data_IF_908810542597
#
_entry.id   IF_908810542597
#
_cell.length_a   1.000
_cell.length_b   1.000
_cell.length_c   1.000
_cell.angle_alpha   90.00
_cell.angle_beta   90.00
_cell.angle_gamma   90.00
#
_symmetry.space_group_name_H-M   'P 1'
#
loop_
_entity.id
_entity.type
_entity.pdbx_description
1 polymer ?
#
# COMPACT_ATOMS: atom_id res chain seq x y z
N UNK A 1 -2.49 7.63 -29.62
CA UNK A 1 -2.90 6.05 -30.08
C UNK A 1 -1.69 5.32 -29.10
N UNK A 2 -2.33 4.15 -28.46
CA UNK A 2 -2.05 3.71 -27.43
C UNK A 2 -1.40 2.63 -28.22
N UNK A 3 -0.35 1.82 -28.01
CA UNK A 3 0.30 0.29 -28.59
C UNK A 3 0.08 -0.56 -27.95
N UNK A 4 -0.73 -1.95 -28.14
CA UNK A 4 0.10 -2.70 -27.02
C UNK A 4 0.38 -4.16 -28.01
N UNK A 5 1.59 -4.39 -27.27
CA UNK A 5 2.40 -5.61 -28.13
C UNK A 5 2.11 -7.07 -27.06
N UNK A 6 1.48 -8.07 -27.49
CA UNK A 6 1.51 -9.06 -26.82
C UNK A 6 2.48 -10.57 -26.96
N UNK A 7 3.01 -10.82 -26.17
CA UNK A 7 4.53 -11.47 -26.73
C UNK A 7 4.19 -13.05 -25.97
N UNK A 8 4.46 -13.92 -27.23
CA UNK A 8 4.51 -15.24 -26.99
C UNK A 8 5.47 -16.06 -27.29
N UNK A 9 6.34 -16.82 -26.03
CA UNK A 9 7.21 -17.13 -26.45
C UNK A 9 7.40 -18.94 -26.00
N UNK A 10 8.43 -19.98 -26.64
CA UNK A 10 8.09 -21.03 -25.41
C UNK A 10 9.07 -21.05 -24.20
N UNK A 11 7.98 -21.80 -23.52
CA UNK A 11 8.43 -21.56 -21.53
C UNK A 11 9.48 -22.76 -21.51
N UNK A 12 9.99 -23.26 -20.59
CA UNK A 12 11.35 -24.22 -20.06
C UNK A 12 10.00 -25.63 -20.06
N UNK A 13 10.43 -26.57 -20.85
CA UNK A 13 9.47 -28.25 -21.28
C UNK A 13 9.06 -28.26 -19.38
N UNK A 14 7.96 -28.71 -19.44
CA UNK A 14 6.89 -28.73 -17.80
C UNK A 14 6.16 -30.44 -18.26
N UNK A 15 5.94 -30.83 -17.51
CA UNK A 15 5.21 -32.17 -17.40
C UNK A 15 3.88 -31.97 -16.85
N UNK A 16 2.86 -32.53 -17.12
CA UNK A 16 1.96 -32.29 -16.02
C UNK A 16 1.08 -34.00 -15.33
N UNK A 17 0.94 -34.13 -14.49
CA UNK A 17 -0.44 -35.21 -14.08
C UNK A 17 -1.24 -35.50 -14.83
N UNK A 18 -1.69 -36.77 -15.61
CA UNK A 18 -3.19 -36.63 -15.79
C UNK A 18 -3.55 -38.58 -16.07
N UNK A 19 -4.83 -38.54 -15.41
CA UNK A 19 -5.11 -39.77 -16.11
C UNK A 19 -4.88 -40.43 -17.75
N UNK A 20 -4.49 -41.67 -17.73
CA UNK A 20 -4.66 -41.91 -19.29
C UNK A 20 -6.11 -42.85 -19.11
N UNK A 21 -6.44 -43.01 -20.56
CA UNK A 21 -8.01 -44.05 -21.19
C UNK A 21 -8.16 -44.65 -20.19
N UNK A 22 -7.44 -45.35 -19.40
CA UNK A 22 -7.35 -46.96 -18.25
C UNK A 22 -7.17 -46.38 -17.26
N UNK A 23 -7.50 -44.77 -16.55
CA UNK A 23 -7.45 -44.56 -15.69
C UNK A 23 -6.04 -44.33 -14.50
N UNK A 24 -4.82 -44.83 -15.28
CA UNK A 24 -3.57 -44.83 -14.89
C UNK A 24 -2.95 -42.95 -15.07
N UNK A 25 -2.34 -43.02 -13.47
CA UNK A 25 -1.75 -42.07 -13.23
C UNK A 25 -0.42 -41.64 -14.10
N UNK A 26 -0.61 -40.56 -14.91
CA UNK A 26 0.77 -40.61 -16.10
C UNK A 26 1.17 -39.31 -16.15
N UNK A 27 2.61 -38.72 -16.58
CA UNK A 27 3.29 -38.08 -16.68
C UNK A 27 3.41 -37.66 -18.25
N UNK A 28 2.80 -36.54 -18.71
CA UNK A 28 2.84 -36.14 -20.14
C UNK A 28 3.68 -34.79 -20.09
N UNK A 29 4.70 -34.81 -20.77
CA UNK A 29 5.42 -33.53 -21.31
C UNK A 29 4.37 -32.72 -22.08
N UNK A 30 5.11 -31.81 -21.99
CA UNK A 30 4.20 -29.92 -22.58
C UNK A 30 4.84 -29.16 -22.52
N UNK A 31 4.91 -27.86 -23.66
CA UNK A 31 5.31 -26.61 -24.12
C UNK A 31 4.82 -25.80 -23.65
N UNK A 32 5.00 -25.59 -22.39
CA UNK A 32 4.16 -24.15 -21.85
C UNK A 32 4.34 -22.59 -22.67
N UNK A 33 3.60 -22.18 -22.58
CA UNK A 33 3.77 -20.93 -23.68
C UNK A 33 4.19 -20.12 -22.26
N UNK A 34 4.85 -19.04 -22.37
CA UNK A 34 5.58 -18.04 -21.92
C UNK A 34 4.28 -16.65 -22.58
N UNK A 35 3.48 -16.69 -21.27
CA UNK A 35 2.37 -14.76 -22.20
C UNK A 35 3.15 -13.58 -21.38
N UNK A 36 3.14 -12.33 -22.02
CA UNK A 36 3.56 -10.90 -21.34
C UNK A 36 2.98 -10.54 -22.37
N UNK A 37 2.77 -9.03 -21.81
CA UNK A 37 1.92 -7.80 -22.47
C UNK A 37 2.75 -6.52 -22.16
N UNK A 38 2.77 -5.88 -22.67
CA UNK A 38 3.40 -4.42 -23.00
C UNK A 38 2.47 -3.01 -23.68
N UNK A 39 2.40 -2.66 -22.95
CA UNK A 39 1.51 -1.46 -23.46
C UNK A 39 2.01 0.14 -23.08
N UNK A 40 2.48 0.83 -24.27
CA UNK A 40 2.71 2.18 -24.24
C UNK A 40 1.67 3.17 -24.22
N UNK A 41 1.59 4.20 -23.94
CA UNK A 41 0.96 5.38 -24.40
C UNK A 41 1.70 6.31 -24.14
N UNK A 42 1.77 7.17 -25.78
CA UNK A 42 2.59 8.04 -26.52
C UNK A 42 2.34 9.43 -25.15
N UNK A 43 1.18 10.19 -24.87
CA UNK A 43 0.87 11.37 -24.29
C UNK A 43 1.32 11.17 -23.30
N UNK A 44 1.84 10.22 -22.07
CA UNK A 44 2.17 9.93 -20.78
C UNK A 44 3.56 9.65 -21.19
N UNK A 45 3.96 8.90 -22.09
CA UNK A 45 5.40 8.19 -21.60
C UNK A 45 5.19 7.15 -20.74
N UNK A 46 3.79 6.91 -20.57
CA UNK A 46 3.58 5.23 -20.02
C UNK A 46 3.92 3.87 -20.66
N UNK A 47 4.66 3.49 -19.61
CA UNK A 47 4.80 1.92 -19.85
C UNK A 47 4.70 0.98 -19.36
N UNK A 48 3.59 0.11 -19.72
CA UNK A 48 2.91 -0.91 -18.43
C UNK A 48 3.50 -2.22 -19.23
N UNK A 49 3.59 -3.01 -17.95
CA UNK A 49 4.39 -4.67 -18.46
C UNK A 49 3.51 -5.86 -17.72
N UNK A 50 2.67 -6.44 -17.96
CA UNK A 50 2.27 -7.42 -17.49
C UNK A 50 3.48 -9.27 -17.78
N UNK A 51 3.81 -9.70 -16.80
CA UNK A 51 4.09 -10.95 -16.85
C UNK A 51 4.61 -11.33 -15.55
N UNK A 52 4.60 -13.05 -15.21
CA UNK A 52 4.75 -14.01 -14.12
C UNK A 52 5.62 -13.15 -12.95
N UNK A 53 6.78 -13.01 -13.62
CA UNK A 53 7.58 -12.48 -12.55
C UNK A 53 8.46 -11.15 -12.43
N UNK A 54 8.64 -10.47 -11.83
CA UNK A 54 9.69 -8.79 -11.71
C UNK A 54 10.71 -9.21 -12.50
N UNK A 55 11.66 -10.25 -12.35
CA UNK A 55 12.92 -10.10 -13.50
C UNK A 55 12.02 -10.03 -14.83
N UNK A 56 11.38 -10.59 -15.14
CA UNK A 56 11.09 -10.61 -16.38
C UNK A 56 10.48 -9.01 -16.88
N UNK A 57 9.03 -8.55 -15.86
CA UNK A 57 8.63 -7.48 -16.67
C UNK A 57 9.83 -6.52 -16.82
N UNK A 58 10.91 -6.09 -16.05
CA UNK A 58 11.95 -5.15 -15.97
C UNK A 58 13.05 -5.31 -17.08
N UNK A 59 13.44 -6.52 -17.75
CA UNK A 59 13.92 -6.91 -18.91
C UNK A 59 12.96 -6.61 -20.18
N UNK A 60 11.69 -6.90 -20.46
CA UNK A 60 10.91 -6.65 -21.29
C UNK A 60 10.58 -4.84 -21.33
N UNK A 61 10.30 -3.82 -19.59
CA UNK A 61 10.70 -2.79 -19.81
C UNK A 61 11.73 -2.14 -20.80
N UNK A 62 13.04 -2.43 -20.10
CA UNK A 62 14.33 -2.30 -20.57
C UNK A 62 14.48 -2.26 -22.33
N UNK A 63 13.81 -3.87 -22.82
CA UNK A 63 14.03 -3.73 -24.03
C UNK A 63 13.13 -3.05 -24.59
N UNK A 64 11.89 -2.68 -24.57
CA UNK A 64 10.83 -1.97 -24.91
C UNK A 64 11.64 -0.62 -24.98
N UNK A 65 11.93 0.47 -23.85
CA UNK A 65 12.63 1.46 -24.04
C UNK A 65 14.00 1.53 -25.18
N UNK A 66 15.04 0.88 -24.96
CA UNK A 66 15.85 0.47 -25.38
C UNK A 66 15.62 0.34 -27.10
N UNK A 67 14.92 -0.65 -27.70
CA UNK A 67 15.17 -1.15 -28.93
C UNK A 67 13.57 -0.65 -29.61
N UNK A 68 12.42 -0.33 -28.86
CA UNK A 68 11.18 0.35 -29.29
C UNK A 68 11.43 1.62 -29.27
N UNK A 69 11.50 2.42 -28.30
CA UNK A 69 11.74 4.02 -28.19
C UNK A 69 13.16 4.33 -28.51
N UNK A 70 13.71 3.94 -28.23
CA UNK A 70 15.04 4.29 -28.63
C UNK A 70 15.86 5.05 -27.62
N UNK A 71 15.53 4.69 -26.46
CA UNK A 71 15.98 5.48 -25.60
C UNK A 71 17.10 5.06 -24.56
N UNK A 72 18.20 5.46 -23.97
CA UNK A 72 19.10 4.98 -23.27
C UNK A 72 18.02 4.56 -21.51
N UNK A 73 17.99 3.64 -21.33
CA UNK A 73 17.50 3.09 -19.95
C UNK A 73 18.25 3.63 -19.24
N UNK A 74 17.56 4.52 -18.46
CA UNK A 74 18.03 4.56 -16.81
C UNK A 74 16.79 4.38 -15.89
N UNK A 75 17.32 3.43 -14.85
CA UNK A 75 16.36 2.83 -13.61
C UNK A 75 16.38 3.76 -12.91
N UNK A 76 15.54 4.83 -12.85
CA UNK A 76 15.14 5.80 -11.80
C UNK A 76 14.08 5.51 -11.19
N UNK A 77 13.97 5.21 -9.74
CA UNK A 77 12.41 4.42 -9.17
C UNK A 77 12.32 5.38 -8.58
N UNK A 78 11.02 6.04 -8.75
CA UNK A 78 10.10 6.84 -7.87
C UNK A 78 10.47 6.25 -6.37
N UNK A 79 10.32 6.97 -5.40
CA UNK A 79 10.78 6.62 -4.17
C UNK A 79 9.26 6.57 -3.47
N UNK A 80 9.56 5.05 -2.95
CA UNK A 80 8.01 4.24 -2.46
C UNK A 80 7.59 5.32 -1.48
N UNK A 81 6.41 5.27 -1.52
CA UNK A 81 5.70 5.87 -0.22
C UNK A 81 5.94 5.12 1.14
N UNK A 82 6.78 5.70 1.53
CA UNK A 82 7.24 4.69 3.31
C UNK A 82 6.17 5.74 4.10
N UNK A 83 5.54 5.04 5.21
CA UNK A 83 4.79 5.47 6.43
C UNK A 83 5.46 4.95 7.69
N UNK A 84 5.71 6.19 8.57
CA UNK A 84 5.95 5.93 9.50
C UNK A 84 5.14 6.00 10.54
N UNK A 85 4.88 4.74 11.47
CA UNK A 85 3.47 5.09 12.64
C UNK A 85 4.28 5.43 13.54
N UNK A 86 5.22 5.25 14.37
CA UNK A 86 5.60 5.65 15.45
C UNK A 86 5.41 6.42 16.09
N UNK A 87 4.99 7.92 15.69
CA UNK A 87 4.25 8.95 15.96
C UNK A 87 2.75 8.29 16.78
N UNK A 88 2.65 7.80 16.24
CA UNK A 88 0.78 7.00 17.07
C UNK A 88 1.03 6.14 18.17
N UNK A 89 2.50 5.78 19.03
CA UNK A 89 2.73 5.16 20.22
C UNK A 89 2.40 5.60 21.15
N UNK A 90 2.05 7.27 21.04
CA UNK A 90 1.73 8.13 21.98
C UNK A 90 0.71 8.85 21.37
N UNK A 91 -0.10 9.61 22.61
CA UNK A 91 -0.99 10.65 22.10
C UNK A 91 -0.55 11.42 21.29
N UNK A 92 -1.25 11.48 20.27
CA UNK A 92 -1.17 12.52 19.40
C UNK A 92 -2.50 13.68 18.68
N UNK A 93 -2.05 15.05 18.66
CA UNK A 93 -3.31 15.99 18.66
C UNK A 93 -3.57 16.21 17.02
N UNK A 94 -3.17 15.51 15.99
CA UNK A 94 -3.25 15.70 14.52
C UNK A 94 -3.88 16.85 14.50
N UNK A 95 -2.68 18.10 14.28
CA UNK A 95 -3.09 19.26 13.79
C UNK A 95 -3.51 19.13 12.65
N UNK A 96 -4.56 20.30 12.10
CA UNK A 96 -5.71 20.50 10.99
C UNK A 96 -5.73 22.03 10.68
N UNK A 97 -6.09 22.15 9.86
CA UNK A 97 -6.24 23.64 9.49
C UNK A 97 -8.03 23.60 8.76
N UNK A 98 -8.66 24.65 9.74
CA UNK A 98 -10.21 24.28 9.57
C UNK A 98 -10.93 24.94 7.86
N UNK A 99 -9.86 25.54 7.00
CA UNK A 99 -9.93 25.60 5.93
C UNK A 99 -10.42 24.13 4.81
N UNK A 100 -9.66 23.48 5.37
CA UNK A 100 -9.90 21.72 4.40
C UNK A 100 -10.72 21.40 5.39
N UNK A 101 -11.80 21.58 6.33
CA UNK A 101 -12.75 21.35 6.46
C UNK A 101 -12.68 20.33 7.55
N UNK A 102 -11.22 20.24 8.36
CA UNK A 102 -11.52 18.62 8.75
C UNK A 102 -11.38 19.48 10.64
N UNK A 103 -12.85 18.61 10.71
CA UNK A 103 -13.46 19.00 12.56
C UNK A 103 -12.46 18.14 13.40
N UNK A 104 -11.86 17.19 13.04
CA UNK A 104 -11.20 16.34 13.96
C UNK A 104 -10.81 14.54 13.40
N UNK A 105 -9.77 14.43 13.89
CA UNK A 105 -8.70 13.37 14.10
C UNK A 105 -8.96 11.91 15.13
N UNK A 106 -9.04 10.67 14.88
CA UNK A 106 -9.28 9.95 15.28
C UNK A 106 -8.81 8.47 15.14
N UNK A 107 -7.79 8.22 16.10
CA UNK A 107 -7.07 6.68 15.89
C UNK A 107 -8.33 5.73 16.60
N UNK A 108 -8.60 4.86 15.50
CA UNK A 108 -9.54 4.39 15.90
C UNK A 108 -9.58 2.32 16.08
N UNK A 109 -8.01 2.19 15.30
CA UNK A 109 -7.17 0.82 15.60
C UNK A 109 -5.92 1.16 15.59
N UNK A 110 -4.91 0.41 16.16
CA UNK A 110 -3.61 -0.20 16.23
C UNK A 110 -3.22 -1.47 16.07
N UNK A 111 -2.67 -2.24 15.12
CA UNK A 111 -2.00 -3.28 15.25
C UNK A 111 -0.60 -3.17 16.12
N UNK A 112 -0.32 -4.09 16.31
CA UNK A 112 1.16 -3.32 17.23
C UNK A 112 1.99 -4.92 17.35
N UNK A 113 3.04 -5.29 16.48
CA UNK A 113 4.12 -6.10 16.45
C UNK A 113 4.91 -6.17 17.53
N UNK A 114 5.52 -7.12 18.92
CA UNK A 114 6.82 -6.96 19.21
C UNK A 114 7.97 -7.24 18.29
N UNK A 115 9.32 -6.46 19.20
CA UNK A 115 10.20 -5.91 18.38
C UNK A 115 11.29 -7.46 18.48
N UNK A 116 11.03 -8.35 19.54
CA UNK A 116 11.39 -9.60 19.41
C UNK A 116 10.92 -10.77 18.87
N UNK A 117 9.65 -10.47 18.46
CA UNK A 117 9.12 -11.50 17.96
C UNK A 117 7.95 -11.15 16.89
N UNK A 118 8.42 -11.04 15.50
CA UNK A 118 7.79 -10.80 14.20
C UNK A 118 7.07 -11.56 13.91
N UNK A 119 6.26 -12.70 14.55
CA UNK A 119 5.23 -13.75 14.46
C UNK A 119 3.93 -13.29 14.76
N UNK A 120 4.01 -12.55 16.17
CA UNK A 120 2.76 -12.48 17.10
C UNK A 120 2.69 -10.66 16.62
N UNK A 121 1.26 -10.29 16.68
CA UNK A 121 0.76 -9.25 17.06
C UNK A 121 -0.29 -8.78 18.27
N UNK A 122 -0.67 -8.12 18.53
CA UNK A 122 -1.89 -7.00 19.57
C UNK A 122 -2.90 -5.96 19.00
N UNK A 123 -3.87 -6.38 18.74
CA UNK A 123 -4.80 -4.97 17.90
C UNK A 123 -4.98 -4.48 19.26
N UNK A 124 -5.23 -2.69 19.19
CA UNK A 124 -5.99 -2.04 20.44
C UNK A 124 -7.33 -1.65 19.38
N UNK A 125 -7.99 -1.77 19.44
CA UNK A 125 -9.11 -1.01 18.76
C UNK A 125 -10.34 -0.20 19.46
N UNK A 126 -10.87 0.98 19.11
CA UNK A 126 -11.72 1.22 20.15
C UNK A 126 -13.22 1.24 18.74
N UNK A 127 -14.57 0.74 19.55
CA UNK A 127 -15.35 0.73 18.30
C UNK A 127 -15.70 2.69 18.42
N UNK A 128 -16.74 2.55 17.09
CA UNK A 128 -17.40 3.72 16.69
C UNK A 128 -17.73 4.77 18.05
N UNK A 129 -18.57 3.84 19.13
CA UNK A 129 -19.13 4.72 19.89
C UNK A 129 -18.33 4.64 21.39
N UNK A 130 -17.39 3.68 21.69
CA UNK A 130 -16.45 4.07 22.45
C UNK A 130 -15.95 5.33 23.19
N UNK A 131 -16.08 5.39 24.67
CA UNK A 131 -15.64 6.73 25.24
C UNK A 131 -13.56 6.42 25.27
N UNK A 132 -13.27 8.11 25.31
CA UNK A 132 -12.18 8.14 24.84
C UNK A 132 -11.14 7.81 24.02
N UNK A 133 -9.85 7.87 24.12
CA UNK A 133 -9.03 7.51 22.85
C UNK A 133 -8.44 6.05 22.95
N UNK A 134 -7.88 5.53 22.14
CA UNK A 134 -7.10 4.53 21.93
C UNK A 134 -5.91 4.23 23.06
N UNK A 135 -5.24 5.17 23.26
CA UNK A 135 -4.33 5.63 24.46
C UNK A 135 -4.63 5.15 25.70
N UNK A 136 -5.96 6.49 26.27
CA UNK A 136 -6.53 6.62 27.43
C UNK A 136 -7.42 4.97 27.64
N UNK A 137 -7.82 4.06 26.85
CA UNK A 137 -8.33 2.81 26.65
C UNK A 137 -6.85 1.70 26.72
N UNK A 138 -5.57 1.94 25.98
CA UNK A 138 -4.66 1.33 26.70
C UNK A 138 -4.53 1.21 28.22
N UNK A 139 -4.04 2.25 28.64
CA UNK A 139 -3.52 2.35 29.72
C UNK A 139 -4.53 2.19 31.07
N UNK A 140 -6.13 2.58 30.78
CA UNK A 140 -6.95 1.96 31.82
C UNK A 140 -7.08 0.33 31.50
N UNK A 141 -6.75 -0.17 30.42
CA UNK A 141 -6.66 -1.84 30.19
C UNK A 141 -5.67 -2.28 30.75
N UNK A 142 -4.43 -2.10 30.92
CA UNK A 142 -3.25 -2.66 30.70
C UNK A 142 -2.38 -2.11 31.27
N UNK A 143 -2.48 -1.54 31.84
CA UNK A 143 -1.29 -0.04 32.49
C UNK A 143 0.10 0.10 31.98
N UNK A 144 0.63 0.00 33.20
CA UNK A 144 2.42 -0.43 32.68
C UNK A 144 2.66 -1.13 31.49
N UNK A 145 1.63 -2.04 31.32
CA UNK A 145 1.88 -3.70 30.50
C UNK A 145 1.36 -3.24 28.85
N UNK A 146 0.83 -2.18 28.84
CA UNK A 146 0.21 -1.58 27.47
C UNK A 146 1.29 -1.64 26.19
N UNK A 147 0.78 -2.39 25.05
CA UNK A 147 1.96 -2.39 24.29
C UNK A 147 1.78 -1.38 23.59
N UNK A 148 1.62 -0.16 23.51
CA UNK A 148 1.57 0.99 23.26
C UNK A 148 3.30 1.72 23.58
N UNK A 149 3.70 0.91 24.99
CA UNK A 149 5.34 1.35 25.34
C UNK A 149 6.20 0.85 24.67
N UNK A 150 7.29 0.20 25.29
CA UNK A 150 8.77 -0.04 24.59
C UNK A 150 8.96 -1.49 24.41
N UNK A 151 9.21 -1.62 23.18
CA UNK A 151 9.13 -2.88 22.71
C UNK A 151 8.42 -3.79 21.80
N UNK A 152 7.49 -2.25 20.85
CA UNK A 152 6.23 -2.62 20.29
C UNK A 152 6.65 -1.72 18.99
N UNK A 153 6.20 -1.85 17.68
CA UNK A 153 5.70 -1.13 16.85
C UNK A 153 4.65 -1.12 15.93
N UNK A 154 4.37 -0.34 15.24
CA UNK A 154 2.48 0.09 15.18
C UNK A 154 2.93 -0.30 13.17
N UNK A 155 2.31 -1.75 13.28
CA UNK A 155 2.02 -2.10 11.81
C UNK A 155 1.13 -1.85 11.25
N UNK A 156 0.15 -1.45 11.81
CA UNK A 156 -1.14 -1.00 10.90
C UNK A 156 -2.20 0.00 11.56
N UNK A 157 -2.56 1.32 11.37
CA UNK A 157 -3.50 2.27 12.28
C UNK A 157 -4.92 2.30 11.07
N UNK A 158 -5.71 3.04 11.83
CA UNK A 158 -7.08 3.09 11.27
C UNK A 158 -7.11 4.08 11.87
N UNK A 159 -7.14 5.58 10.67
CA UNK A 159 -7.65 6.88 11.25
C UNK A 159 -8.93 7.18 10.96
N UNK A 160 -9.77 8.22 11.80
CA UNK A 160 -11.22 8.18 11.46
C UNK A 160 -11.05 10.02 11.19
N UNK A 161 -10.61 10.75 10.13
CA UNK A 161 -10.81 11.69 9.90
C UNK A 161 -12.49 12.28 9.92
N UNK A 162 -12.84 13.23 10.55
CA UNK A 162 -13.98 13.72 10.72
C UNK A 162 -14.10 15.27 9.51
N UNK A 163 -14.73 15.54 9.02
CA UNK A 163 -14.89 16.38 7.89
C UNK A 163 -15.99 16.87 7.96
N UNK A 164 -16.24 18.56 7.69
CA UNK A 164 -17.15 19.16 7.87
C UNK A 164 -18.40 18.62 6.70
N UNK A 165 -19.31 19.20 6.72
CA UNK A 165 -20.47 19.38 5.70
C UNK A 165 -19.92 20.04 4.23
N UNK A 166 -20.61 19.07 3.15
CA UNK A 166 -20.39 19.84 2.02
C UNK A 166 -21.25 20.88 1.87
N UNK A 167 -20.93 22.29 0.94
CA UNK A 167 -22.23 23.03 0.68
C UNK A 167 -23.22 22.57 -0.03
N UNK A 168 -24.24 22.52 0.87
CA UNK A 168 -25.81 21.93 0.47
C UNK A 168 -26.20 20.29 0.77
N UNK A 169 -25.21 19.62 1.53
CA UNK A 169 -25.38 18.55 1.92
C UNK A 169 -25.33 18.56 3.95
N UNK A 170 -26.60 17.89 4.35
CA UNK A 170 -26.72 17.65 5.77
C UNK A 170 -26.21 16.73 6.56
N UNK A 171 -25.47 16.29 6.26
CA UNK A 171 -24.47 14.91 6.91
C UNK A 171 -23.18 15.26 6.59
N UNK A 172 -22.35 14.71 8.40
CA UNK A 172 -21.11 15.18 8.76
C UNK A 172 -20.58 13.72 8.01
N UNK A 173 -18.81 14.19 7.20
CA UNK A 173 -18.42 12.97 6.99
C UNK A 173 -17.65 12.22 7.43
N UNK A 174 -17.42 10.99 7.24
CA UNK A 174 -15.57 10.32 7.91
C UNK A 174 -14.84 9.54 7.39
N UNK A 175 -13.76 10.37 6.41
CA UNK A 175 -12.53 9.37 5.93
C UNK A 175 -12.26 8.96 6.36
N UNK A 176 -12.08 7.52 6.18
CA UNK A 176 -11.49 6.53 6.76
C UNK A 176 -10.28 6.05 6.24
N UNK A 177 -9.07 6.38 6.78
CA UNK A 177 -7.79 5.94 6.45
C UNK A 177 -7.16 4.72 6.85
N UNK A 178 -6.71 3.40 6.42
CA UNK A 178 -6.28 2.02 6.90
C UNK A 178 -4.62 2.23 6.43
N UNK A 179 -3.75 2.67 7.17
CA UNK A 179 -2.25 2.69 7.17
C UNK A 179 -1.47 1.51 7.67
N UNK A 180 -0.74 0.60 6.63
CA UNK A 180 0.16 -0.42 7.39
C UNK A 180 1.24 -0.20 6.87
N UNK A 181 2.35 -0.61 7.73
CA UNK A 181 3.95 -0.37 7.39
C UNK A 181 4.09 -1.31 6.29
N UNK A 182 5.35 -1.32 5.73
CA UNK A 182 6.02 0.25 5.35
C UNK A 182 5.41 0.76 4.24
N UNK A 183 4.22 0.57 3.52
CA UNK A 183 4.22 1.19 2.07
C UNK A 183 2.60 0.92 1.49
N UNK A 184 1.84 0.47 3.01
CA UNK A 184 0.20 0.17 2.37
C UNK A 184 -0.35 1.14 2.59
N UNK A 185 -1.41 2.33 1.89
CA UNK A 185 -2.61 2.79 2.05
C UNK A 185 -3.73 3.10 1.54
N UNK A 186 -5.25 3.01 1.97
CA UNK A 186 -6.50 2.84 0.97
C UNK A 186 -6.68 4.33 0.77
N UNK A 187 -6.12 4.84 0.80
CA UNK A 187 -5.80 6.41 0.30
C UNK A 187 -6.05 6.55 -1.20
N UNK A 188 -5.26 6.01 -2.35
CA UNK A 188 -5.59 5.53 -3.72
C UNK A 188 -6.98 5.54 -3.86
N UNK A 189 -8.04 4.23 -3.04
CA UNK A 189 -9.51 4.35 -3.52
C UNK A 189 -10.41 5.48 -3.32
N UNK A 190 -9.80 6.82 -2.41
CA UNK A 190 -10.45 7.63 -2.77
C UNK A 190 -11.06 8.43 -3.36
N UNK A 191 -12.12 9.53 -3.56
CA UNK A 191 -12.36 10.17 -4.36
C UNK A 191 -10.57 12.02 -4.37
N UNK A 192 -10.47 12.38 -5.20
CA UNK A 192 -9.60 13.48 -5.73
C UNK A 192 -9.81 14.17 -4.30
N UNK A 193 -10.34 14.73 -4.21
CA UNK A 193 -10.13 15.69 -2.81
C UNK A 193 -9.96 14.89 -1.58
N UNK A 194 -10.44 13.93 -1.53
CA UNK A 194 -10.58 13.06 -0.19
C UNK A 194 -8.50 12.43 -0.14
N UNK A 195 -7.70 11.83 -1.35
CA UNK A 195 -7.38 11.95 -2.19
C UNK A 195 -5.99 12.67 -1.25
N UNK A 196 -6.40 14.22 -1.63
CA UNK A 196 -5.19 14.94 -1.76
C UNK A 196 -5.61 15.80 -0.07
N UNK A 197 -6.37 15.49 0.58
CA UNK A 197 -6.78 16.03 1.93
C UNK A 197 -5.44 15.20 2.79
N UNK A 198 -6.25 14.10 2.25
CA UNK A 198 -4.93 12.74 3.29
C UNK A 198 -4.03 12.61 2.73
N UNK A 199 -3.44 12.50 1.85
CA UNK A 199 -1.86 13.29 1.87
C UNK A 199 -1.25 14.19 2.09
N UNK A 200 -1.96 15.42 2.07
CA UNK A 200 -1.73 16.97 3.07
C UNK A 200 -1.22 16.53 4.18
N UNK A 201 -2.39 15.91 5.02
CA UNK A 201 -2.42 15.42 6.69
C UNK A 201 -1.47 14.45 6.77
N UNK A 202 -1.49 13.46 6.14
CA UNK A 202 -0.71 12.10 6.20
C UNK A 202 0.88 12.68 6.62
N UNK A 203 1.28 14.28 5.59
CA UNK A 203 2.61 14.25 5.56
C UNK A 203 2.69 15.48 6.54
N UNK A 204 1.49 15.95 7.25
CA UNK A 204 1.74 17.14 8.17
C UNK A 204 2.10 16.19 9.40
N UNK A 205 1.17 15.11 9.94
CA UNK A 205 1.43 14.05 10.76
C UNK A 205 2.65 13.53 11.20
N UNK A 206 3.71 13.35 10.42
CA UNK A 206 4.95 13.10 9.87
C UNK A 206 4.81 11.14 9.88
N UNK A 207 3.77 11.14 8.96
CA UNK A 207 2.99 9.50 8.98
C UNK A 207 3.50 8.90 7.71
N UNK A 208 3.19 10.02 6.21
CA UNK A 208 3.78 9.57 5.07
C UNK A 208 5.13 10.29 4.99
N UNK A 209 6.52 9.72 4.73
CA UNK A 209 7.71 10.04 4.70
C UNK A 209 7.73 9.42 3.11
N UNK A 210 8.96 10.47 2.60
CA UNK A 210 9.02 10.22 1.52
C UNK A 210 10.44 9.41 1.36
N UNK A 211 10.78 8.08 0.80
CA UNK A 211 12.11 7.62 1.42
C UNK A 211 13.17 8.11 1.06
N UNK A 212 14.10 7.94 2.07
CA UNK A 212 15.51 9.48 1.99
C UNK A 212 16.68 8.39 0.74
N UNK A 213 16.07 7.20 0.63
CA UNK A 213 17.01 6.06 0.28
C UNK A 213 16.99 6.36 -1.39
N UNK A 214 16.43 7.76 -2.02
CA UNK A 214 16.95 8.29 -3.67
C UNK A 214 17.79 9.36 -3.67
N UNK A 215 18.10 10.17 -2.42
CA UNK A 215 18.95 11.46 -2.53
C UNK A 215 20.71 11.14 -2.58
N UNK A 216 20.41 10.18 -2.41
CA UNK A 216 22.31 9.28 -2.59
C UNK A 216 22.39 8.62 -3.74
N UNK A 217 23.48 8.99 -4.42
CA UNK A 217 24.15 8.51 -5.75
C UNK A 217 23.13 8.32 -6.98
#
# INVERSE_FOLDING_TARGET
>A
MTVQVTIYREGRPDDLLRFDEKGALVRQAYRPVFEAALTYEPATGGLEVVANDKATRVEIAKSAVTHLLGIEFKEDRLPLRCYDLSALLAPYDFPVDEEDGVEDVEVRELRLMPIDDSSRRVTLENMARADGTIWSMADEMFGDRTPLRDGFVVTRAKLAVKLDRRPGGDRRRTLTLTITWPHGCDLKDRTATEQMIGEKYLRRWGILVDDPQLLED
#
